data_IF_762523229579
#
_entry.id   IF_762523229579
#
_cell.length_a   1.000
_cell.length_b   1.000
_cell.length_c   1.000
_cell.angle_alpha   90.00
_cell.angle_beta   90.00
_cell.angle_gamma   90.00
#
_symmetry.space_group_name_H-M   'P 1'
#
loop_
_entity.id
_entity.type
_entity.pdbx_description
1 polymer ?
#
# COMPACT_ATOMS: atom_id res chain seq x y z
N UNK A 1 -14.12 9.10 15.91
CA UNK A 1 -13.61 8.04 14.56
C UNK A 1 -12.79 8.90 13.66
N UNK A 2 -11.43 9.10 13.53
CA UNK A 2 -10.84 10.53 12.68
C UNK A 2 -9.60 9.38 12.19
N UNK A 3 -9.91 8.45 11.29
CA UNK A 3 -9.35 8.76 10.01
C UNK A 3 -8.14 9.29 9.64
N UNK A 4 -7.15 8.45 8.67
CA UNK A 4 -5.78 8.21 8.82
C UNK A 4 -4.84 9.51 8.53
N UNK A 5 -4.34 10.18 9.14
CA UNK A 5 -3.86 11.30 8.95
C UNK A 5 -2.45 11.11 9.28
N UNK A 6 -1.01 11.51 8.31
CA UNK A 6 -0.11 11.48 8.03
C UNK A 6 0.38 10.28 7.45
N UNK A 7 0.97 10.30 5.84
CA UNK A 7 1.74 9.87 5.74
C UNK A 7 1.81 11.23 4.52
N UNK A 8 2.17 12.34 4.44
CA UNK A 8 2.00 13.14 3.12
C UNK A 8 3.43 13.16 2.85
N UNK A 9 5.00 13.04 3.50
CA UNK A 9 5.97 13.70 2.88
C UNK A 9 7.20 12.33 3.05
N UNK A 10 7.16 10.99 2.47
CA UNK A 10 8.21 10.62 2.66
C UNK A 10 8.80 11.02 0.93
N UNK A 11 10.36 11.10 0.65
CA UNK A 11 11.38 11.11 -0.22
C UNK A 11 11.25 12.78 -0.40
N UNK A 12 12.13 13.32 0.83
CA UNK A 12 12.65 15.10 0.45
C UNK A 12 14.32 14.84 0.68
N UNK A 13 15.09 13.23 1.09
CA UNK A 13 15.88 13.92 2.29
C UNK A 13 17.35 12.73 1.52
N UNK A 14 16.89 12.38 0.10
CA UNK A 14 17.97 11.38 -0.60
C UNK A 14 18.36 11.78 -1.92
N UNK A 15 18.96 13.17 -1.83
CA UNK A 15 19.45 13.80 -2.64
C UNK A 15 21.28 13.39 -2.44
N UNK A 16 21.30 11.86 -2.46
CA UNK A 16 23.04 11.76 -2.34
C UNK A 16 23.13 10.75 -4.50
N UNK A 17 24.00 11.28 -5.06
CA UNK A 17 24.29 10.78 -6.40
C UNK A 17 23.58 9.49 -6.84
N UNK A 18 22.33 9.35 -7.47
CA UNK A 18 21.92 8.12 -7.98
C UNK A 18 22.02 8.31 -9.14
N UNK A 19 23.46 7.27 -9.55
CA UNK A 19 23.87 6.95 -10.93
C UNK A 19 22.22 6.75 -11.39
N UNK A 20 22.30 7.86 -12.28
CA UNK A 20 21.40 7.74 -13.41
C UNK A 20 21.44 6.35 -14.17
N UNK A 21 21.85 4.94 -13.63
CA UNK A 21 21.00 3.91 -14.25
C UNK A 21 19.15 4.21 -14.74
N UNK A 22 19.03 4.27 -15.64
CA UNK A 22 17.29 4.73 -15.99
C UNK A 22 16.45 3.53 -15.48
N UNK A 23 15.97 4.37 -14.63
CA UNK A 23 14.87 3.47 -13.83
C UNK A 23 14.06 2.18 -14.81
N UNK A 24 14.42 0.78 -14.29
CA UNK A 24 14.38 0.06 -15.67
C UNK A 24 13.02 -0.11 -15.86
N UNK A 25 12.16 0.64 -14.96
CA UNK A 25 10.33 0.53 -15.32
C UNK A 25 10.32 1.82 -15.80
N UNK A 26 9.38 1.64 -16.93
CA UNK A 26 8.46 2.54 -17.56
C UNK A 26 7.24 2.49 -17.24
N UNK A 27 7.08 1.52 -16.82
CA UNK A 27 5.32 1.59 -15.86
C UNK A 27 5.23 1.27 -14.96
N UNK A 28 4.43 1.96 -14.14
CA UNK A 28 4.12 1.25 -12.58
C UNK A 28 2.90 0.81 -12.25
N UNK A 29 2.78 -0.43 -12.09
CA UNK A 29 0.72 -0.63 -11.60
C UNK A 29 0.87 -0.69 -9.93
N UNK A 30 -0.45 0.04 -9.35
CA UNK A 30 -0.49 -0.10 -8.08
C UNK A 30 -1.44 -0.41 -7.63
N UNK A 31 -1.61 -1.55 -6.77
CA UNK A 31 -3.03 -2.26 -6.24
C UNK A 31 -2.55 -1.81 -4.80
N UNK A 32 -3.52 -1.42 -3.89
CA UNK A 32 -3.00 -1.01 -2.13
C UNK A 32 -4.85 -0.17 -1.73
N UNK A 33 -4.08 0.54 -1.12
CA UNK A 33 -5.45 1.14 -0.20
C UNK A 33 -5.12 3.06 0.13
N UNK A 34 -5.61 3.59 1.25
CA UNK A 34 -5.56 4.81 1.32
C UNK A 34 -3.88 5.59 1.29
N UNK A 35 -3.02 4.67 1.29
CA UNK A 35 -1.72 5.10 1.12
C UNK A 35 -1.05 5.10 -0.29
N UNK A 36 -2.44 4.89 -1.25
CA UNK A 36 -1.87 4.83 -2.59
C UNK A 36 -2.65 5.34 -3.46
N UNK A 37 -4.46 5.38 -3.10
CA UNK A 37 -5.54 6.04 -3.57
C UNK A 37 -4.98 7.79 -3.68
N UNK A 38 -4.93 7.65 -5.33
CA UNK A 38 -4.85 9.53 -5.94
C UNK A 38 -6.34 9.65 -6.37
N UNK A 39 -7.71 9.30 -5.66
CA UNK A 39 -8.70 10.14 -5.69
C UNK A 39 -9.70 8.85 -6.31
N UNK A 40 -9.24 7.60 -6.90
CA UNK A 40 -10.18 6.06 -6.94
C UNK A 40 -11.68 6.34 -6.27
N UNK A 41 -11.58 6.06 -4.91
CA UNK A 41 -12.68 6.33 -3.76
C UNK A 41 -13.29 7.32 -4.02
N UNK A 42 -12.61 8.81 -3.83
CA UNK A 42 -12.94 10.19 -4.09
C UNK A 42 -14.27 9.82 -5.65
N UNK A 43 -13.76 9.42 -6.29
CA UNK A 43 -14.67 9.29 -7.53
C UNK A 43 -15.84 8.55 -7.64
N UNK A 44 -15.60 7.05 -6.58
CA UNK A 44 -16.26 5.59 -6.53
C UNK A 44 -17.66 6.41 -5.56
N UNK A 45 -17.22 7.48 -4.29
CA UNK A 45 -18.27 8.55 -3.55
C UNK A 45 -18.81 9.50 -4.01
N UNK A 46 -18.87 9.65 -5.40
CA UNK A 46 -19.03 10.80 -6.26
C UNK A 46 -18.50 12.40 -5.53
N UNK A 47 -17.21 12.14 -5.09
CA UNK A 47 -16.67 13.34 -4.36
C UNK A 47 -16.83 13.62 -2.89
N UNK A 48 -17.45 12.59 -2.50
CA UNK A 48 -17.56 13.52 -1.32
C UNK A 48 -16.84 12.31 -0.19
N UNK A 49 -16.06 11.36 -0.41
CA UNK A 49 -14.79 10.56 0.85
C UNK A 49 -13.84 10.51 -0.21
N UNK A 50 -12.83 10.59 0.40
CA UNK A 50 -12.02 11.36 1.67
C UNK A 50 -12.68 13.02 2.12
N UNK A 51 -13.63 13.15 2.88
CA UNK A 51 -13.78 15.05 3.03
C UNK A 51 -12.37 15.66 3.01
N UNK A 52 -12.47 17.12 3.47
CA UNK A 52 -11.56 17.99 3.52
C UNK A 52 -11.63 17.72 5.31
N UNK A 53 -10.17 17.30 6.02
CA UNK A 53 -8.91 18.45 5.59
C UNK A 53 -8.20 17.40 4.36
N UNK A 54 -8.55 16.28 3.83
CA UNK A 54 -7.82 15.66 2.76
C UNK A 54 -7.83 16.26 1.67
N UNK A 55 -6.65 16.35 0.92
CA UNK A 55 -6.10 16.96 -0.52
C UNK A 55 -6.89 16.37 -1.77
N UNK A 56 -7.43 16.65 -2.78
CA UNK A 56 -8.08 16.42 -3.56
C UNK A 56 -8.00 15.06 -3.35
N UNK A 57 -8.70 14.00 -3.07
CA UNK A 57 -9.32 12.90 -3.21
C UNK A 57 -8.31 11.90 -2.73
N UNK A 58 -6.81 12.59 -2.18
CA UNK A 58 -6.07 11.86 -1.26
C UNK A 58 -5.95 11.51 0.54
N UNK A 59 -5.75 10.68 0.88
CA UNK A 59 -5.81 10.51 2.11
C UNK A 59 -4.59 10.76 2.90
N UNK A 60 -4.31 12.30 2.67
CA UNK A 60 -2.94 13.20 3.11
C UNK A 60 -3.71 14.40 3.36
N UNK A 61 -3.03 15.43 3.21
CA UNK A 61 -3.25 17.00 3.56
C UNK A 61 -2.14 17.45 2.65
N UNK A 62 -2.25 16.79 1.21
CA UNK A 62 -1.09 16.87 0.27
C UNK A 62 -1.22 15.37 -0.99
N UNK A 63 0.14 15.73 -1.96
CA UNK A 63 0.54 15.14 -2.61
C UNK A 63 0.92 13.79 -1.73
N UNK A 64 0.72 12.34 -2.07
CA UNK A 64 1.30 10.90 -1.83
C UNK A 64 2.12 10.64 -2.58
N UNK A 65 3.12 9.63 -1.98
CA UNK A 65 4.54 8.84 -2.83
C UNK A 65 3.82 8.75 -4.24
N UNK A 66 3.00 8.20 -4.58
CA UNK A 66 2.41 8.16 -5.86
C UNK A 66 2.18 9.28 -6.99
N UNK A 67 2.31 10.13 -6.68
CA UNK A 67 1.98 11.24 -7.08
C UNK A 67 3.54 12.04 -7.46
N UNK A 68 4.16 11.51 -6.68
CA UNK A 68 6.03 11.82 -6.75
C UNK A 68 6.66 11.06 -7.64
N UNK A 69 6.38 9.84 -8.25
CA UNK A 69 6.55 9.15 -8.86
C UNK A 69 7.18 9.72 -10.19
N UNK A 70 8.35 9.85 -10.76
CA UNK A 70 8.75 10.74 -11.75
C UNK A 70 9.03 9.31 -12.92
N UNK A 71 8.10 8.68 -13.46
CA UNK A 71 7.84 7.33 -14.54
C UNK A 71 7.06 8.10 -15.44
N UNK A 72 6.90 7.41 -16.27
CA UNK A 72 6.10 7.13 -17.74
C UNK A 72 4.83 6.96 -17.81
N UNK A 73 4.12 6.28 -17.43
CA UNK A 73 3.15 5.64 -17.17
C UNK A 73 2.92 4.84 -15.52
N UNK A 74 1.73 5.42 -15.05
CA UNK A 74 1.27 4.96 -14.19
C UNK A 74 -0.37 4.50 -13.98
N UNK A 75 -0.62 3.56 -13.49
CA UNK A 75 -1.92 2.87 -13.63
C UNK A 75 -2.35 2.27 -12.03
N UNK A 76 -2.83 3.28 -11.59
CA UNK A 76 -3.52 3.46 -10.05
C UNK A 76 -4.65 2.47 -10.10
N UNK A 77 -4.65 1.75 -9.17
CA UNK A 77 -6.11 0.92 -8.83
C UNK A 77 -5.92 0.33 -7.76
N UNK A 78 -5.68 1.50 -6.72
CA UNK A 78 -5.67 1.59 -5.14
C UNK A 78 -6.80 2.14 -5.19
N UNK A 79 -7.81 1.73 -4.30
CA UNK A 79 -8.79 2.32 -3.19
C UNK A 79 -8.79 2.30 -1.86
N UNK A 80 -8.86 3.64 -1.59
CA UNK A 80 -9.40 3.79 0.20
C UNK A 80 -9.55 2.95 0.65
N UNK A 81 -9.32 2.64 2.02
CA UNK A 81 -9.96 1.42 2.71
C UNK A 81 -10.09 -0.05 2.24
N UNK A 82 -9.39 -0.56 1.32
CA UNK A 82 -9.04 -1.45 0.52
C UNK A 82 -8.51 -2.40 1.53
N UNK A 83 -9.01 -3.64 1.55
CA UNK A 83 -8.43 -4.82 2.54
C UNK A 83 -8.01 -5.94 1.21
N UNK A 84 -7.18 -6.95 2.08
CA UNK A 84 -5.99 -7.45 0.75
C UNK A 84 -7.14 -8.53 -0.03
N UNK A 85 -8.60 -8.82 0.52
CA UNK A 85 -9.83 -9.14 -0.51
C UNK A 85 -10.88 -9.12 0.53
N UNK A 86 -12.00 -8.60 0.14
CA UNK A 86 -13.19 -8.73 0.03
C UNK A 86 -14.10 -9.74 0.70
N UNK A 87 -13.79 -10.87 0.08
CA UNK A 87 -14.25 -12.41 0.41
C UNK A 87 -13.22 -13.18 2.04
N UNK A 88 -12.60 -12.24 2.02
CA UNK A 88 -11.64 -12.66 3.75
C UNK A 88 -12.70 -11.44 4.61
N UNK A 89 -11.83 -9.75 4.01
CA UNK A 89 -12.40 -8.79 4.89
C UNK A 89 -13.23 -7.87 3.97
N UNK A 90 -14.62 -7.71 4.25
CA UNK A 90 -15.54 -6.25 3.24
C UNK A 90 -14.96 -5.22 3.43
N UNK A 91 -13.73 -4.78 2.47
CA UNK A 91 -13.56 -3.31 2.58
C UNK A 91 -14.75 -1.94 2.30
N UNK A 92 -14.71 -1.07 2.75
CA UNK A 92 -15.99 -0.03 2.64
C UNK A 92 -15.29 1.15 2.81
N UNK A 93 -15.91 1.99 1.51
CA UNK A 93 -15.97 3.80 2.06
C UNK A 93 -16.83 3.69 3.09
N UNK A 94 -16.86 5.40 3.91
CA UNK A 94 -17.49 5.41 5.15
C UNK A 94 -18.47 6.56 4.70
N UNK A 95 -18.24 7.09 4.01
CA UNK A 95 -19.09 8.44 3.22
C UNK A 95 -19.50 8.48 2.10
N UNK A 96 -20.72 8.06 1.65
CA UNK A 96 -21.56 7.18 1.98
C UNK A 96 -21.33 5.54 2.29
N UNK A 97 -21.56 4.85 3.31
CA UNK A 97 -21.43 3.52 3.31
C UNK A 97 -21.89 2.72 2.18
N UNK A 98 -20.20 2.16 1.97
CA UNK A 98 -20.87 1.59 -0.05
C UNK A 98 -19.22 0.33 0.48
N UNK A 99 -19.72 -0.41 -0.60
CA UNK A 99 -18.15 -1.67 -1.13
C UNK A 99 -17.06 -0.64 -1.76
N UNK A 100 -15.92 -1.18 -1.36
CA UNK A 100 -14.86 -0.43 -2.02
C UNK A 100 -14.06 -1.73 -2.74
N UNK A 101 -13.21 -1.97 -3.75
CA UNK A 101 -12.23 -2.92 -4.24
C UNK A 101 -11.32 -3.42 -3.24
N UNK A 102 -11.60 -5.02 -2.57
CA UNK A 102 -9.91 -5.17 -2.17
C UNK A 102 -8.89 -5.33 -2.56
N UNK A 103 -7.62 -5.66 -3.09
CA UNK A 103 -6.98 -6.15 -4.34
C UNK A 103 -6.89 -6.97 -4.94
N UNK A 104 -7.63 -8.36 -4.44
CA UNK A 104 -7.95 -9.17 -5.33
C UNK A 104 -8.67 -8.66 -6.31
N UNK A 105 -10.10 -7.72 -5.73
CA UNK A 105 -11.07 -6.94 -7.03
C UNK A 105 -9.85 -6.11 -7.92
N UNK A 106 -9.22 -5.50 -7.22
CA UNK A 106 -8.76 -4.34 -7.73
C UNK A 106 -7.63 -5.11 -9.11
N UNK A 107 -6.91 -6.22 -8.80
CA UNK A 107 -6.45 -6.84 -10.01
C UNK A 107 -7.40 -7.80 -11.37
N UNK A 108 -8.93 -7.44 -10.71
CA UNK A 108 -9.69 -8.17 -11.26
C UNK A 108 -9.92 -6.99 -12.34
N UNK A 109 -10.21 -5.95 -11.75
CA UNK A 109 -10.00 -4.28 -12.58
C UNK A 109 -9.06 -4.45 -13.56
N UNK A 110 -8.03 -4.56 -13.20
CA UNK A 110 -6.72 -3.82 -14.05
C UNK A 110 -7.14 -5.36 -14.81
N UNK A 111 -7.29 -6.58 -15.09
CA UNK A 111 -7.61 -7.74 -15.74
C UNK A 111 -8.27 -7.62 -16.62
N UNK A 112 -9.28 -6.81 -16.57
CA UNK A 112 -10.60 -6.09 -17.67
C UNK A 112 -9.83 -4.87 -18.50
N UNK A 113 -8.80 -3.80 -18.00
CA UNK A 113 -8.47 -2.56 -19.11
C UNK A 113 -8.03 -3.08 -19.55
N UNK A 114 -8.76 -2.42 -20.97
CA UNK A 114 -7.77 -2.25 -22.39
C UNK A 114 -6.78 -1.58 -22.69
N UNK A 115 -6.41 -0.69 -21.95
CA UNK A 115 -5.23 0.23 -21.53
C UNK A 115 -3.76 -1.26 -21.36
N UNK A 116 -4.41 -2.52 -20.74
CA UNK A 116 -3.35 -3.17 -20.34
C UNK A 116 -1.96 -3.81 -21.64
N UNK A 117 -3.08 -4.03 -22.92
CA UNK A 117 -2.40 -4.12 -24.17
C UNK A 117 -1.34 -3.80 -24.62
N UNK A 118 -1.25 -2.32 -23.97
CA UNK A 118 0.11 -1.02 -24.66
C UNK A 118 1.30 -1.52 -23.74
N UNK A 119 1.39 -1.99 -22.75
CA UNK A 119 2.66 -2.43 -21.78
C UNK A 119 3.27 -3.17 -21.42
N UNK A 120 4.80 -3.13 -22.07
CA UNK A 120 5.73 -4.00 -21.65
C UNK A 120 6.35 -4.72 -20.35
N UNK A 121 5.86 -5.72 -19.86
CA UNK A 121 5.49 -6.40 -18.61
C UNK A 121 7.39 -6.34 -18.35
N UNK A 122 8.11 -7.16 -19.48
CA UNK A 122 9.57 -6.55 -18.73
C UNK A 122 10.18 -5.00 -18.02
N UNK A 123 9.21 -4.15 -18.60
CA UNK A 123 9.77 -3.05 -17.86
C UNK A 123 8.47 -2.20 -16.86
N UNK A 124 7.81 -3.24 -16.55
CA UNK A 124 6.97 -2.73 -15.59
C UNK A 124 6.61 -3.29 -14.04
N UNK A 125 6.84 -2.17 -13.27
CA UNK A 125 6.95 -2.62 -11.79
C UNK A 125 5.44 -2.90 -11.45
N UNK A 126 4.95 -3.83 -10.64
CA UNK A 126 3.31 -4.24 -9.74
C UNK A 126 3.81 -3.74 -8.49
N UNK A 127 3.34 -2.99 -8.03
CA UNK A 127 3.17 -2.87 -6.59
C UNK A 127 1.83 -3.29 -5.76
N UNK A 128 1.95 -3.77 -4.62
CA UNK A 128 0.84 -3.76 -3.95
C UNK A 128 1.30 -3.61 -2.33
N UNK A 129 0.59 -2.62 -2.24
CA UNK A 129 0.13 -2.11 -0.35
C UNK A 129 -0.51 -2.10 0.46
N UNK A 130 -1.03 -2.89 1.24
CA UNK A 130 -2.13 -3.51 1.75
C UNK A 130 -2.28 -4.30 2.93
N UNK A 131 -3.07 -4.88 3.81
CA UNK A 131 -3.26 -4.76 4.83
C UNK A 131 -3.69 -4.70 6.34
N UNK A 132 -3.68 -3.39 6.65
CA UNK A 132 -3.71 -2.31 7.65
C UNK A 132 -5.29 -2.78 8.02
N UNK A 133 -5.81 -2.35 6.86
CA UNK A 133 -7.68 -2.44 6.76
C UNK A 133 -8.28 -3.81 6.85
N UNK A 134 -7.72 -4.73 7.01
CA UNK A 134 -8.00 -6.16 7.63
C UNK A 134 -7.97 -6.65 8.87
N UNK A 135 -6.87 -5.96 9.54
CA UNK A 135 -7.12 -6.03 10.84
C UNK A 135 -8.04 -4.60 11.66
N UNK A 136 -8.22 -3.27 11.17
CA UNK A 136 -9.12 -1.97 11.47
C UNK A 136 -10.46 -2.85 11.26
N UNK A 137 -10.69 -3.50 10.20
CA UNK A 137 -12.56 -4.27 10.17
C UNK A 137 -12.73 -5.51 11.04
N UNK A 138 -11.42 -6.10 11.19
CA UNK A 138 -11.79 -7.29 11.73
C UNK A 138 -10.49 -7.63 12.56
N UNK A 139 -10.92 -7.52 13.79
CA UNK A 139 -9.43 -7.20 15.32
C UNK A 139 -9.54 -8.36 15.80
N UNK A 140 -9.86 -9.25 14.87
CA UNK A 140 -9.73 -10.86 15.25
C UNK A 140 -9.34 -11.77 14.08
N UNK A 141 -8.38 -11.30 13.21
CA UNK A 141 -7.85 -11.75 12.01
C UNK A 141 -6.69 -11.79 12.52
N UNK A 142 -6.44 -13.09 12.28
CA UNK A 142 -5.08 -13.93 12.47
C UNK A 142 -3.94 -12.93 11.29
N UNK A 143 -2.94 -12.87 11.19
CA UNK A 143 -1.84 -12.24 10.27
C UNK A 143 -1.71 -13.30 9.52
N UNK A 144 -1.60 -14.98 9.71
CA UNK A 144 -1.56 -15.70 8.50
C UNK A 144 -2.88 -15.45 7.62
N UNK A 145 -3.46 -15.62 7.97
CA UNK A 145 -5.02 -15.49 6.77
C UNK A 145 -4.56 -14.06 5.97
N UNK A 146 -4.14 -12.97 6.19
CA UNK A 146 -4.34 -12.13 5.68
C UNK A 146 -3.09 -12.07 4.96
N UNK A 147 -1.85 -12.56 5.05
CA UNK A 147 -0.21 -13.41 4.68
C UNK A 147 -1.35 -13.97 3.33
N UNK A 148 -1.80 -14.93 3.78
CA UNK A 148 -2.67 -16.35 2.79
C UNK A 148 -3.23 -15.24 1.57
N UNK A 149 -3.91 -14.21 2.12
CA UNK A 149 -4.87 -13.75 1.46
C UNK A 149 -3.84 -12.43 0.32
N UNK A 150 -3.00 -11.98 0.80
CA UNK A 150 -2.06 -11.35 -0.04
C UNK A 150 -1.08 -12.51 -1.25
N UNK A 151 -0.56 -14.01 -0.31
CA UNK A 151 -0.38 -14.97 -1.49
C UNK A 151 -1.38 -15.10 -2.82
N UNK A 152 -2.66 -15.34 -2.53
CA UNK A 152 -3.31 -15.32 -3.36
C UNK A 152 -3.68 -14.17 -4.78
N UNK A 153 -3.10 -12.97 -3.98
CA UNK A 153 -3.76 -12.14 -5.03
C UNK A 153 -2.53 -11.99 -5.43
N UNK A 154 -0.92 -12.35 -5.05
CA UNK A 154 0.47 -12.24 -5.77
C UNK A 154 0.10 -13.82 -6.95
N UNK A 155 -0.72 -14.96 -6.52
CA UNK A 155 -0.88 -15.79 -7.32
C UNK A 155 -1.54 -15.32 -8.77
N UNK A 156 -2.56 -14.07 -8.53
CA UNK A 156 -3.77 -13.84 -9.54
C UNK A 156 -2.71 -13.19 -10.34
N UNK A 157 -1.75 -12.39 -9.75
CA UNK A 157 -0.85 -11.48 -10.58
C UNK A 157 -0.01 -12.48 -12.00
N UNK A 158 0.48 -13.45 -11.02
CA UNK A 158 1.49 -14.40 -11.47
C UNK A 158 1.08 -15.17 -13.12
N UNK A 159 -0.82 -14.54 -13.35
CA UNK A 159 -1.15 -15.57 -14.64
C UNK A 159 -1.05 -14.43 -15.35
N UNK A 160 -0.57 -13.36 -15.84
CA UNK A 160 -0.46 -12.20 -16.36
C UNK A 160 1.16 -12.18 -17.21
N UNK A 161 1.86 -13.23 -16.80
CA UNK A 161 2.62 -12.94 -17.42
C UNK A 161 3.95 -12.29 -17.16
N UNK A 162 3.83 -11.15 -15.60
CA UNK A 162 4.39 -10.23 -15.20
C UNK A 162 6.34 -10.71 -14.63
N UNK A 163 6.71 -9.86 -14.54
CA UNK A 163 7.96 -9.74 -14.29
C UNK A 163 8.53 -9.35 -13.50
N UNK A 164 7.85 -8.27 -12.27
CA UNK A 164 8.57 -7.65 -11.25
C UNK A 164 7.65 -7.20 -10.46
N UNK A 165 7.90 -7.86 -9.41
CA UNK A 165 6.34 -7.52 -7.87
C UNK A 165 7.32 -7.03 -6.89
N UNK A 166 6.83 -5.99 -5.90
CA UNK A 166 7.56 -5.35 -5.45
C UNK A 166 5.93 -5.01 -3.83
N UNK A 167 5.99 -6.06 -2.73
CA UNK A 167 5.35 -5.86 -1.62
C UNK A 167 5.67 -5.12 -0.67
N UNK A 168 5.02 -4.34 -0.21
CA UNK A 168 4.99 -3.57 0.97
C UNK A 168 4.80 -4.42 2.15
N UNK A 169 5.53 -4.43 3.26
CA UNK A 169 5.46 -4.89 4.63
C UNK A 169 4.31 -3.77 5.34
N UNK A 170 3.97 -3.99 6.64
CA UNK A 170 3.10 -2.80 7.37
C UNK A 170 3.82 -2.11 8.15
N UNK A 171 3.70 -0.59 8.02
CA UNK A 171 4.14 0.05 8.93
C UNK A 171 3.88 -0.22 10.37
N UNK A 172 4.73 0.64 10.90
CA UNK A 172 4.78 0.44 12.79
C UNK A 172 3.58 1.32 12.89
N UNK A 173 2.54 0.11 12.71
CA UNK A 173 0.64 0.62 13.39
C UNK A 173 1.00 1.37 14.69
N UNK A 174 1.50 0.70 15.46
CA UNK A 174 1.61 0.71 17.01
C UNK A 174 2.23 2.37 17.24
N UNK A 175 2.82 3.13 16.22
CA UNK A 175 3.46 4.29 16.05
C UNK A 175 2.40 5.28 15.92
N UNK A 176 1.19 5.12 15.30
CA UNK A 176 0.34 5.97 14.89
C UNK A 176 -0.55 6.62 15.84
N UNK A 177 -0.81 7.74 15.95
CA UNK A 177 -1.68 8.75 16.43
C UNK A 177 -2.72 8.39 17.32
N UNK A 178 -3.44 7.36 16.12
CA UNK A 178 -4.68 6.51 16.43
C UNK A 178 -4.39 5.45 17.43
N UNK A 179 -3.70 5.03 17.31
CA UNK A 179 -3.26 3.44 17.93
C UNK A 179 -2.72 4.11 19.48
N UNK A 180 -2.11 4.99 19.30
CA UNK A 180 -1.85 5.69 20.92
C UNK A 180 -2.98 6.39 21.56
N UNK A 181 -4.06 6.74 20.88
CA UNK A 181 -5.12 7.05 21.51
C UNK A 181 -6.19 6.33 22.03
N UNK A 182 -6.41 5.24 21.60
CA UNK A 182 -6.78 3.78 22.15
C UNK A 182 -6.13 3.24 23.32
N UNK A 183 -4.44 3.15 23.11
CA UNK A 183 -3.80 2.28 24.40
C UNK A 183 -3.50 0.69 23.77
N UNK A 184 -3.91 0.65 22.09
CA UNK A 184 -3.91 -0.23 21.75
C UNK A 184 -2.45 -1.00 21.31
N UNK A 185 -1.03 0.26 21.56
CA UNK A 185 0.17 0.17 20.83
C UNK A 185 0.78 -1.66 20.98
N UNK A 186 0.58 -2.13 21.90
CA UNK A 186 1.59 -3.37 22.39
C UNK A 186 0.75 -4.70 21.49
N UNK A 187 -0.79 -4.56 21.45
CA UNK A 187 -1.25 -5.52 20.14
C UNK A 187 -0.42 -5.09 19.04
N UNK A 188 -0.74 -3.95 18.58
CA UNK A 188 -0.48 -3.55 16.60
C UNK A 188 1.19 -3.88 16.89
N UNK A 189 2.34 -3.48 17.64
CA UNK A 189 3.50 -4.17 17.66
C UNK A 189 3.43 -5.42 17.59
N UNK A 190 2.87 -6.28 18.52
CA UNK A 190 3.09 -7.78 18.18
C UNK A 190 2.17 -8.45 16.50
N UNK A 191 0.92 -7.47 16.14
CA UNK A 191 0.51 -7.90 14.83
C UNK A 191 1.00 -7.66 14.04
N UNK A 192 1.94 -6.34 13.93
CA UNK A 192 2.82 -6.26 12.71
C UNK A 192 3.70 -6.99 12.48
N UNK A 193 4.85 -7.40 13.74
CA UNK A 193 5.83 -8.08 13.63
C UNK A 193 5.20 -9.61 13.07
N UNK A 194 4.60 -9.68 13.74
CA UNK A 194 4.06 -11.50 13.26
C UNK A 194 3.57 -10.95 11.89
N UNK A 195 2.90 -10.19 11.38
CA UNK A 195 2.24 -9.81 9.97
C UNK A 195 3.39 -10.52 8.65
N UNK A 196 4.56 -9.16 9.07
CA UNK A 196 5.91 -8.61 8.78
C UNK A 196 6.51 -9.99 8.50
N UNK A 197 6.76 -10.98 9.65
CA UNK A 197 7.51 -11.68 9.98
C UNK A 197 7.11 -12.90 8.66
N UNK A 198 6.02 -13.35 8.72
CA UNK A 198 5.07 -14.39 8.14
C UNK A 198 5.26 -13.72 6.46
N UNK A 199 4.63 -12.84 6.27
CA UNK A 199 5.07 -12.17 4.89
C UNK A 199 6.53 -12.08 4.19
N UNK A 200 7.48 -12.17 4.88
CA UNK A 200 8.83 -12.42 4.42
C UNK A 200 8.84 -13.61 4.33
N UNK A 201 8.53 -14.35 5.08
CA UNK A 201 8.75 -15.87 4.56
C UNK A 201 8.08 -16.52 3.57
N UNK A 202 6.91 -15.90 3.60
CA UNK A 202 6.16 -16.40 2.38
C UNK A 202 6.69 -16.03 0.88
N UNK A 203 6.87 -14.18 0.88
CA UNK A 203 7.57 -13.92 -0.06
C UNK A 203 8.68 -14.44 -0.50
N UNK A 204 9.65 -15.18 0.63
CA UNK A 204 10.86 -15.64 0.07
C UNK A 204 9.86 -17.56 -0.44
N UNK A 205 9.61 -17.70 -0.36
CA UNK A 205 9.15 -19.57 -0.58
C UNK A 205 8.09 -18.84 -2.37
N UNK A 206 7.26 -17.79 -2.05
CA UNK A 206 7.25 -17.41 -3.54
C UNK A 206 8.05 -17.01 -4.62
N UNK A 207 8.92 -16.54 -4.16
CA UNK A 207 10.09 -16.50 -5.35
C UNK A 207 10.78 -17.82 -5.69
N UNK A 208 11.38 -18.75 -4.71
CA UNK A 208 11.87 -20.08 -4.94
C UNK A 208 11.32 -20.47 -5.72
N UNK A 209 9.92 -20.60 -6.04
CA UNK A 209 8.73 -21.17 -6.58
C UNK A 209 8.28 -20.52 -7.57
N UNK A 210 9.03 -19.37 -8.28
CA UNK A 210 8.43 -18.31 -9.07
C UNK A 210 9.89 -17.93 -9.89
N UNK A 211 10.96 -18.42 -10.05
CA UNK A 211 11.91 -18.03 -10.20
C UNK A 211 12.18 -17.17 -11.84
N UNK A 212 11.43 -17.08 -12.61
CA UNK A 212 11.18 -16.14 -13.79
C UNK A 212 10.59 -14.92 -12.90
N UNK A 213 10.29 -14.19 -11.98
CA UNK A 213 9.83 -13.46 -11.51
C UNK A 213 10.43 -12.48 -10.30
N UNK A 214 10.99 -11.37 -10.84
CA UNK A 214 11.70 -10.39 -9.53
C UNK A 214 10.33 -10.02 -8.11
N UNK A 215 10.35 -11.29 -7.10
CA UNK A 215 9.26 -10.91 -5.89
C UNK A 215 10.38 -10.21 -4.64
N UNK A 216 9.81 -9.04 -4.50
CA UNK A 216 10.59 -8.08 -3.53
C UNK A 216 9.77 -7.52 -2.39
N UNK A 217 10.07 -7.42 -1.18
CA UNK A 217 9.83 -6.75 -0.33
C UNK A 217 10.33 -5.33 -0.04
N UNK A 218 9.48 -4.53 -0.06
CA UNK A 218 10.31 -3.01 0.19
C UNK A 218 9.30 -3.05 2.03
N UNK A 219 10.80 -2.62 2.55
CA UNK A 219 10.24 -2.90 4.13
C UNK A 219 10.32 -0.88 4.37
N UNK A 220 9.04 -1.08 4.25
CA UNK A 220 8.29 0.41 4.55
C UNK A 220 8.29 0.17 6.10
N UNK A 221 8.22 -0.86 7.31
CA UNK A 221 8.46 -0.45 8.67
C UNK A 221 9.58 0.20 9.00
N UNK A 222 10.43 -0.68 8.41
CA UNK A 222 11.78 -0.13 8.88
C UNK A 222 12.12 1.21 8.13
N UNK A 223 11.65 1.60 7.20
CA UNK A 223 11.54 3.31 6.75
C UNK A 223 10.76 4.20 7.38
N UNK A 224 9.73 3.63 7.90
CA UNK A 224 8.95 4.53 8.71
C UNK A 224 9.37 4.63 10.49
N UNK A 225 10.03 3.30 10.61
CA UNK A 225 10.65 3.93 12.01
C UNK A 225 11.44 4.31 11.82
N UNK A 226 12.59 4.53 11.30
CA UNK A 226 13.89 5.51 11.31
C UNK A 226 13.41 6.57 11.26
N UNK A 227 12.07 6.73 10.21
CA UNK A 227 11.83 8.62 10.04
C UNK A 227 10.96 9.28 11.72
N UNK A 228 10.54 8.25 12.17
CA UNK A 228 9.89 8.56 13.21
C UNK A 228 10.69 8.80 14.77
N UNK A 229 11.75 7.92 14.60
CA UNK A 229 13.01 7.96 15.31
C UNK A 229 14.07 9.21 15.54
N UNK A 230 14.21 9.59 13.96
CA UNK A 230 15.00 11.07 14.08
C UNK A 230 14.57 11.91 12.79
N UNK A 231 13.14 12.10 13.42
CA UNK A 231 12.39 13.30 12.56
C UNK A 231 13.47 14.42 11.70
N UNK A 232 14.41 14.93 12.70
CA UNK A 232 15.14 16.04 12.18
C UNK A 232 15.82 15.78 11.36
N UNK A 233 16.51 14.44 11.00
CA UNK A 233 17.47 14.18 10.01
C UNK A 233 16.67 14.07 8.63
N UNK A 234 14.93 13.91 8.61
CA UNK A 234 14.20 14.06 7.45
C UNK A 234 13.28 15.13 7.57
N UNK A 235 14.17 16.24 8.51
CA UNK A 235 13.25 17.78 7.92
C UNK A 235 11.89 17.58 8.95
N UNK A 236 11.54 17.16 9.75
CA UNK A 236 10.24 16.96 10.31
C UNK A 236 10.56 17.58 11.49
N UNK A 237 9.46 18.51 12.14
CA UNK A 237 9.81 18.85 13.55
C UNK A 237 9.19 18.02 14.32
N UNK A 238 9.98 17.91 15.74
CA UNK A 238 9.31 17.36 17.09
C UNK A 238 7.78 17.67 17.97
N UNK A 239 7.34 18.60 16.73
CA UNK A 239 6.06 19.24 17.47
C UNK A 239 5.22 18.78 17.03
N UNK A 240 4.68 18.36 15.78
CA UNK A 240 3.59 18.01 15.49
C UNK A 240 3.14 16.63 15.42
N UNK A 241 2.03 16.35 16.59
CA UNK A 241 1.14 14.74 16.55
C UNK A 241 0.57 14.87 15.03
#
# INVERSE_FOLDING_TARGET
>A
MTALLLFGFLITALSQQINTEQIPFDTIVIFGDSHSDTGNVYKLTDQIWPRPPYFQGRFSNGLIWVDKLSVTNIMNYAYGAATTDNSLVQSIAWSPVMPTPGVRQQIAIYAKDSNIITSNLNRTLFIIWVGSNDFAYNRTMHPSLVVASLSNAISDLLKFNIKHILVFNLLPLHLMPNIHAFNQESYYSAMVLEFNNNLSKEIASMQATNPYVSLRIFNIHSLVSKIINNPIMYSFDNNED
#
